data_IF_333422855758
#
_entry.id   IF_333422855758
#
_cell.length_a   1.000
_cell.length_b   1.000
_cell.length_c   1.000
_cell.angle_alpha   90.00
_cell.angle_beta   90.00
_cell.angle_gamma   90.00
#
_symmetry.space_group_name_H-M   'P 1'
#
loop_
_entity.id
_entity.type
_entity.pdbx_description
1 polymer ?
#
# COMPACT_ATOMS: atom_id res chain seq x y z
N UNK A 1 -13.60 -10.60 -1.56
CA UNK A 1 -11.92 -10.13 -0.93
C UNK A 1 -11.68 -8.86 -1.87
N UNK A 2 -10.59 -7.70 -1.21
CA UNK A 2 -9.86 -6.96 -1.82
C UNK A 2 -8.09 -7.40 -1.85
N UNK A 3 -7.80 -7.93 -3.03
CA UNK A 3 -6.68 -8.43 -3.25
C UNK A 3 -5.38 -6.97 -3.84
N UNK A 4 -4.45 -6.53 -2.98
CA UNK A 4 -3.70 -5.68 -3.57
C UNK A 4 -2.49 -5.72 -3.62
N UNK A 5 -1.85 -5.43 -4.82
CA UNK A 5 -0.32 -5.70 -4.79
C UNK A 5 0.28 -4.17 -5.20
N UNK A 6 1.31 -3.94 -4.47
CA UNK A 6 2.02 -2.63 -4.60
C UNK A 6 3.64 -2.56 -5.61
N UNK A 7 3.20 -1.73 -6.64
CA UNK A 7 4.49 -1.57 -7.47
C UNK A 7 5.04 -0.71 -7.33
N UNK A 8 6.19 -0.37 -7.78
CA UNK A 8 6.75 1.15 -7.89
C UNK A 8 8.36 1.01 -7.38
N UNK A 9 9.60 2.17 -7.63
CA UNK A 9 10.88 2.30 -7.02
C UNK A 9 10.81 1.65 -5.65
N UNK A 10 11.96 1.75 -5.38
CA UNK A 10 12.98 1.99 -3.80
C UNK A 10 12.25 3.33 -3.28
N UNK A 11 11.55 3.44 -2.11
CA UNK A 11 11.55 4.84 -1.33
C UNK A 11 10.35 5.37 -2.08
N UNK A 12 9.65 5.20 -2.81
CA UNK A 12 8.39 5.73 -3.44
C UNK A 12 7.06 5.47 -2.51
N UNK A 13 7.15 5.04 -1.46
CA UNK A 13 6.27 5.40 -0.46
C UNK A 13 4.95 3.98 -0.50
N UNK A 14 5.45 2.72 -1.02
CA UNK A 14 5.02 1.71 -1.41
C UNK A 14 4.80 1.32 0.39
N UNK A 15 5.83 1.09 1.39
CA UNK A 15 5.53 0.93 2.84
C UNK A 15 4.45 1.75 3.61
N UNK A 16 4.96 3.07 2.94
CA UNK A 16 3.82 4.05 3.57
C UNK A 16 2.33 3.60 3.51
N UNK A 17 2.13 3.42 1.86
CA UNK A 17 0.69 2.91 1.40
C UNK A 17 0.15 1.50 2.02
N UNK A 18 0.83 0.75 2.31
CA UNK A 18 0.64 -0.49 2.69
C UNK A 18 0.25 -0.26 4.30
N UNK A 19 1.15 0.40 5.01
CA UNK A 19 0.93 0.96 6.82
C UNK A 19 -0.75 1.50 6.80
N UNK A 20 -0.95 2.22 5.82
CA UNK A 20 -1.87 3.14 5.51
C UNK A 20 -3.43 2.04 5.24
N UNK A 21 -3.47 1.44 4.64
CA UNK A 21 -4.07 0.12 3.89
C UNK A 21 -4.50 -0.47 5.58
N UNK A 22 -3.30 -0.92 6.14
CA UNK A 22 -3.53 -1.61 7.14
C UNK A 22 -4.61 -1.23 8.47
N UNK A 23 -3.58 -0.03 8.49
CA UNK A 23 -4.14 0.77 9.47
C UNK A 23 -5.57 1.31 9.43
N UNK A 24 -5.95 1.51 8.34
CA UNK A 24 -7.29 2.67 8.33
C UNK A 24 -8.54 1.81 7.46
N UNK A 25 -7.83 0.80 6.93
CA UNK A 25 -8.98 -0.80 6.07
C UNK A 25 -8.68 -2.26 6.60
N UNK A 26 -8.32 -1.70 7.49
CA UNK A 26 -8.10 -3.40 7.62
C UNK A 26 -7.42 -4.29 6.68
N UNK A 27 -6.38 -3.70 6.38
CA UNK A 27 -6.11 -4.71 5.43
C UNK A 27 -4.81 -5.53 5.62
N UNK A 28 -4.51 -6.95 5.77
CA UNK A 28 -3.38 -7.92 6.08
C UNK A 28 -2.52 -7.43 5.33
N UNK A 29 -1.27 -7.38 5.92
CA UNK A 29 0.13 -6.81 5.29
C UNK A 29 1.03 -8.05 5.27
N UNK A 30 1.58 -8.23 3.95
CA UNK A 30 2.73 -9.25 3.50
C UNK A 30 3.09 -9.19 2.21
N UNK A 31 4.31 -9.53 2.31
CA UNK A 31 5.33 -9.60 1.65
C UNK A 31 6.34 -11.18 0.91
N UNK A 32 6.37 -10.55 -0.37
CA UNK A 32 6.94 -12.04 -0.63
C UNK A 32 8.49 -12.27 -0.14
N UNK A 33 9.05 -11.18 0.41
CA UNK A 33 10.07 -11.18 1.00
C UNK A 33 10.32 -11.75 2.63
N UNK A 34 9.10 -11.96 3.02
CA UNK A 34 9.05 -12.39 4.90
C UNK A 34 9.46 -13.50 5.12
N UNK A 35 9.47 -14.72 3.99
CA UNK A 35 9.83 -15.96 4.30
C UNK A 35 11.42 -15.75 5.01
N UNK A 36 11.91 -14.54 4.21
CA UNK A 36 13.55 -14.61 3.56
C UNK A 36 13.91 -14.23 5.30
N UNK A 37 13.01 -12.79 5.29
CA UNK A 37 13.70 -12.10 6.47
C UNK A 37 13.17 -12.98 7.92
N UNK A 38 12.28 -14.11 8.03
CA UNK A 38 11.73 -14.92 8.98
C UNK A 38 13.67 -15.49 9.24
N UNK A 39 13.94 -16.15 8.18
CA UNK A 39 14.89 -17.27 8.14
C UNK A 39 15.85 -16.51 8.21
N UNK A 40 16.07 -15.61 8.21
CA UNK A 40 17.89 -14.77 8.27
C UNK A 40 17.69 -14.17 10.17
N UNK A 41 16.16 -13.70 10.59
CA UNK A 41 16.05 -12.88 11.66
C UNK A 41 16.08 -14.49 12.78
N UNK A 42 15.57 -15.57 12.45
CA UNK A 42 15.66 -17.24 12.91
C UNK A 42 17.31 -17.31 13.24
N UNK A 43 18.71 -16.98 12.13
CA UNK A 43 19.49 -17.66 12.50
C UNK A 43 20.42 -16.18 12.73
N UNK A 44 20.01 -14.81 12.74
CA UNK A 44 21.16 -13.76 13.08
C UNK A 44 20.13 -12.88 14.17
N UNK A 45 19.05 -12.71 14.54
CA UNK A 45 18.68 -12.46 15.48
C UNK A 45 18.44 -11.13 15.08
N UNK A 46 18.85 -9.82 16.23
CA UNK A 46 19.43 -8.54 16.51
C UNK A 46 19.84 -8.16 15.27
N UNK A 47 21.17 -9.01 15.27
CA UNK A 47 22.15 -8.47 13.98
C UNK A 47 21.21 -8.21 12.77
N UNK A 48 20.29 -8.88 12.34
CA UNK A 48 19.41 -8.58 11.30
C UNK A 48 18.55 -7.95 11.57
N UNK A 49 17.55 -7.95 12.67
CA UNK A 49 16.80 -6.77 12.75
C UNK A 49 16.85 -5.17 12.91
N UNK A 50 17.65 -5.57 13.64
CA UNK A 50 18.08 -4.07 14.22
C UNK A 50 19.85 -3.77 13.81
N UNK A 51 20.53 -4.18 12.99
CA UNK A 51 21.47 -4.33 12.13
C UNK A 51 21.52 -3.11 10.74
N UNK A 52 22.57 -2.34 10.54
CA UNK A 52 22.52 -1.33 9.29
C UNK A 52 22.22 -2.73 8.04
N UNK A 53 21.63 -2.23 7.45
CA UNK A 53 21.13 -3.94 5.89
C UNK A 53 22.56 -3.10 5.24
N UNK A 54 22.89 -2.47 4.84
CA UNK A 54 24.13 -2.23 4.04
C UNK A 54 25.46 -2.40 4.18
N UNK A 55 25.92 -2.33 5.72
CA UNK A 55 26.91 -2.35 6.26
C UNK A 55 27.61 -3.94 6.50
N UNK A 56 28.37 -4.41 5.85
CA UNK A 56 29.02 -5.90 6.46
C UNK A 56 28.73 -6.27 7.94
N UNK A 57 28.57 -7.18 8.30
CA UNK A 57 28.93 -8.00 9.73
C UNK A 57 30.21 -8.15 9.64
N UNK A 58 31.23 -7.11 10.31
CA UNK A 58 32.50 -7.67 10.37
C UNK A 58 33.32 -8.88 10.20
N UNK A 59 32.90 -10.07 11.14
CA UNK A 59 33.11 -11.15 11.13
C UNK A 59 32.38 -12.09 9.91
N UNK A 60 31.33 -12.05 9.11
CA UNK A 60 30.96 -12.47 8.31
C UNK A 60 31.03 -11.81 6.84
N UNK A 61 31.55 -10.62 6.67
CA UNK A 61 32.24 -10.07 5.32
C UNK A 61 30.93 -9.80 4.30
N UNK A 62 29.67 -9.87 5.03
CA UNK A 62 28.32 -9.69 4.21
C UNK A 62 27.37 -8.96 5.05
N UNK A 63 26.47 -7.87 4.10
CA UNK A 63 25.62 -7.53 5.36
C UNK A 63 24.03 -8.03 4.88
N UNK A 64 23.64 -7.59 5.55
CA UNK A 64 22.08 -8.39 5.31
C UNK A 64 21.30 -7.99 4.15
N UNK A 65 21.73 -7.17 3.99
CA UNK A 65 21.12 -7.05 2.38
C UNK A 65 21.65 -7.69 1.47
N UNK A 66 22.69 -8.42 1.48
CA UNK A 66 23.56 -9.56 0.52
C UNK A 66 22.93 -10.38 0.96
N UNK A 67 22.67 -10.82 2.23
CA UNK A 67 22.13 -12.33 2.73
C UNK A 67 20.97 -12.56 2.24
N UNK A 68 19.67 -11.34 1.96
CA UNK A 68 18.50 -11.55 1.42
C UNK A 68 18.81 -11.59 0.30
N UNK A 69 19.50 -11.29 -0.48
CA UNK A 69 19.57 -11.10 -1.76
C UNK A 69 20.11 -12.57 -2.59
N UNK A 70 21.12 -13.07 -1.88
CA UNK A 70 21.72 -14.53 -2.08
C UNK A 70 20.63 -15.68 -1.27
N UNK A 71 19.51 -15.27 -0.31
CA UNK A 71 19.40 -16.20 -0.15
C UNK A 71 17.62 -16.22 -1.22
N UNK A 72 17.22 -15.29 -1.65
CA UNK A 72 16.18 -15.50 -2.70
C UNK A 72 16.10 -15.39 -3.21
N UNK A 73 18.01 -15.58 -4.34
CA UNK A 73 18.52 -15.49 -5.76
C UNK A 73 18.81 -16.51 -5.92
N UNK A 74 19.86 -16.87 -5.14
CA UNK A 74 20.70 -17.90 -5.37
C UNK A 74 20.31 -19.24 -4.84
N UNK A 75 20.17 -19.12 -3.82
CA UNK A 75 19.07 -20.48 -2.97
C UNK A 75 17.86 -20.22 -3.19
N UNK A 76 17.40 -19.56 -3.30
CA UNK A 76 15.49 -19.91 -3.41
C UNK A 76 15.66 -19.81 -5.19
N UNK A 77 15.54 -19.54 -6.05
CA UNK A 77 15.04 -19.05 -7.03
C UNK A 77 15.80 -19.93 -7.86
N UNK A 78 17.48 -20.01 -7.71
CA UNK A 78 18.21 -21.30 -8.95
C UNK A 78 18.23 -22.72 -8.27
N UNK A 79 18.52 -22.18 -6.98
CA UNK A 79 18.61 -23.97 -6.94
C UNK A 79 17.31 -24.60 -6.33
N UNK A 80 16.29 -23.89 -5.54
CA UNK A 80 15.24 -24.59 -4.99
C UNK A 80 13.91 -24.68 -6.21
N UNK A 81 13.44 -23.59 -6.41
CA UNK A 81 12.39 -23.34 -7.70
C UNK A 81 12.17 -22.17 -7.83
N UNK A 82 12.55 -21.49 -9.58
CA UNK A 82 11.98 -19.93 -9.71
C UNK A 82 11.26 -19.24 -8.84
N UNK A 83 9.89 -20.37 -9.00
CA UNK A 83 8.69 -19.61 -8.15
C UNK A 83 8.68 -19.97 -6.53
N UNK A 84 9.52 -20.23 -6.38
CA UNK A 84 9.67 -20.52 -4.71
C UNK A 84 8.84 -19.40 -3.93
N UNK A 85 8.92 -18.27 -4.18
CA UNK A 85 8.45 -16.92 -2.94
C UNK A 85 6.88 -16.93 -3.45
N UNK A 86 6.58 -17.06 -5.09
CA UNK A 86 5.08 -16.96 -5.30
C UNK A 86 4.54 -18.06 -4.77
N UNK A 87 4.79 -19.36 -4.89
CA UNK A 87 3.88 -20.07 -4.20
C UNK A 87 3.44 -20.48 -2.60
N UNK A 88 4.95 -19.68 -1.94
CA UNK A 88 4.26 -19.70 -0.53
C UNK A 88 3.84 -18.59 -0.06
N UNK A 89 3.66 -17.52 -1.30
CA UNK A 89 2.62 -16.31 -1.16
C UNK A 89 1.84 -16.72 -1.69
N UNK A 90 1.07 -17.46 -2.33
CA UNK A 90 -0.11 -17.96 -2.89
C UNK A 90 -0.39 -19.07 -2.15
N UNK A 91 0.18 -19.36 -1.07
CA UNK A 91 -0.60 -20.28 -0.12
C UNK A 91 -1.60 -19.58 1.17
N UNK A 92 -0.63 -18.14 1.19
CA UNK A 92 -1.01 -17.35 2.25
C UNK A 92 -2.12 -16.55 1.36
N UNK A 93 -2.00 -16.37 0.03
CA UNK A 93 -3.50 -15.48 -0.48
C UNK A 93 -5.13 -16.53 -0.71
N UNK A 94 -4.69 -17.67 -0.70
CA UNK A 94 -5.72 -18.73 -0.97
C UNK A 94 -6.49 -18.97 0.69
N UNK A 95 -5.10 -19.21 1.80
CA UNK A 95 -5.69 -18.88 2.86
C UNK A 95 -7.03 -17.64 3.33
N UNK A 96 -6.37 -15.90 2.87
CA UNK A 96 -6.81 -15.12 3.11
C UNK A 96 -8.01 -15.06 2.24
N UNK A 97 -8.29 -15.13 0.90
CA UNK A 97 -9.21 -15.57 -0.02
C UNK A 97 -10.92 -16.23 0.70
N UNK A 98 -10.52 -17.55 1.31
CA UNK A 98 -11.14 -18.08 2.08
C UNK A 98 -11.97 -17.45 3.21
N UNK A 99 -11.36 -16.90 3.67
CA UNK A 99 -11.43 -15.48 4.78
C UNK A 99 -11.99 -14.28 4.44
N UNK A 100 -12.53 -13.98 3.39
CA UNK A 100 -12.73 -12.87 2.91
C UNK A 100 -12.13 -11.74 3.41
N UNK A 101 -10.69 -11.55 3.69
CA UNK A 101 -10.23 -10.50 4.26
C UNK A 101 -9.26 -9.60 3.48
N UNK A 102 -9.31 -8.44 3.44
CA UNK A 102 -8.43 -7.53 2.81
C UNK A 102 -7.01 -8.16 2.47
N UNK A 103 -5.95 -7.90 1.58
CA UNK A 103 -4.75 -8.05 1.78
C UNK A 103 -4.37 -7.30 0.60
N UNK A 104 -2.60 -6.89 1.15
CA UNK A 104 -1.51 -5.72 0.84
C UNK A 104 -0.30 -6.82 0.55
N UNK A 105 -0.13 -6.73 -0.73
CA UNK A 105 1.03 -7.49 -0.82
C UNK A 105 2.39 -6.03 -1.31
N UNK A 106 3.29 -5.66 -0.49
CA UNK A 106 3.79 -4.28 -0.73
C UNK A 106 4.93 -4.71 -1.16
N UNK A 107 5.69 -5.72 -1.80
CA UNK A 107 6.75 -5.75 -2.27
C UNK A 107 7.09 -6.35 -3.62
N UNK A 108 6.07 -6.30 -4.07
CA UNK A 108 5.99 -6.77 -6.20
C UNK A 108 7.06 -6.26 -6.51
N UNK A 109 8.16 -7.06 -7.13
CA UNK A 109 9.04 -6.99 -7.68
C UNK A 109 9.22 -7.80 -9.23
N UNK A 110 8.52 -8.56 -9.29
CA UNK A 110 8.43 -9.60 -10.62
C UNK A 110 7.45 -9.85 -11.32
N UNK A 111 7.64 -10.37 -12.43
CA UNK A 111 6.65 -10.23 -13.17
C UNK A 111 5.51 -11.48 -12.69
N UNK A 112 5.40 -12.44 -12.36
CA UNK A 112 5.46 -13.82 -11.75
C UNK A 112 4.81 -13.72 -10.28
N UNK A 113 5.04 -12.55 -9.99
CA UNK A 113 4.04 -11.70 -8.63
C UNK A 113 2.90 -11.05 -8.91
N UNK A 114 2.97 -10.37 -9.84
CA UNK A 114 2.27 -9.65 -10.55
C UNK A 114 0.77 -10.50 -10.92
N UNK A 115 1.52 -11.41 -11.70
CA UNK A 115 0.67 -12.23 -12.64
C UNK A 115 -0.08 -13.41 -11.55
N UNK A 116 0.42 -13.54 -10.60
CA UNK A 116 -0.14 -14.39 -8.92
C UNK A 116 -1.05 -13.59 -8.17
N UNK A 117 -0.79 -12.02 -7.96
CA UNK A 117 -1.80 -11.01 -7.46
C UNK A 117 -2.84 -11.42 -8.61
N UNK A 118 -2.93 -10.88 -9.88
CA UNK A 118 -3.78 -10.51 -10.66
C UNK A 118 -5.13 -12.24 -11.06
N UNK A 119 -3.88 -13.10 -11.15
CA UNK A 119 -4.80 -14.36 -11.23
C UNK A 119 -6.17 -14.36 -10.08
N UNK A 120 -5.69 -14.11 -8.91
CA UNK A 120 -6.67 -14.15 -7.62
C UNK A 120 -7.76 -13.28 -7.77
N UNK A 121 -7.85 -12.10 -8.71
CA UNK A 121 -8.72 -11.55 -9.02
C UNK A 121 -8.21 -10.15 -8.01
N UNK A 122 -6.73 -9.88 -7.85
CA UNK A 122 -6.28 -8.72 -7.18
C UNK A 122 -5.88 -7.55 -8.21
N UNK A 123 -5.59 -6.38 -7.81
CA UNK A 123 -5.25 -5.53 -8.83
C UNK A 123 -3.80 -5.13 -8.23
N UNK A 124 -3.19 -4.17 -9.31
CA UNK A 124 -1.94 -3.68 -9.06
C UNK A 124 -1.85 -1.91 -9.03
N UNK A 125 -1.05 -1.49 -7.98
CA UNK A 125 -1.26 -0.14 -7.78
C UNK A 125 -0.26 0.10 -7.82
N UNK A 126 0.32 1.18 -8.88
CA UNK A 126 1.73 1.65 -9.12
C UNK A 126 1.83 3.24 -7.85
N UNK A 127 2.84 2.95 -7.18
CA UNK A 127 3.30 3.99 -6.45
C UNK A 127 4.56 5.01 -6.78
N UNK A 128 3.97 5.92 -8.22
CA UNK A 128 5.42 6.73 -8.70
C UNK A 128 5.43 8.25 -8.05
N UNK A 129 6.73 8.30 -8.20
CA UNK A 129 7.42 9.79 -7.42
C UNK A 129 8.51 10.44 -8.29
N UNK A 130 8.02 11.00 -8.42
CA UNK A 130 8.73 12.37 -10.03
C UNK A 130 9.62 12.38 -9.38
N UNK A 131 10.54 13.31 -8.68
CA UNK A 131 11.78 13.38 -8.10
C UNK A 131 12.84 12.46 -7.70
N UNK A 132 12.70 11.17 -7.62
CA UNK A 132 13.92 9.78 -7.64
C UNK A 132 14.02 9.37 -8.74
N UNK A 133 15.53 10.35 -8.93
CA UNK A 133 16.54 9.27 -9.86
C UNK A 133 17.19 7.80 -9.08
N UNK A 134 17.52 7.02 -10.16
CA UNK A 134 17.87 5.91 -9.00
C UNK A 134 18.91 5.67 -8.60
N UNK A 135 19.04 4.91 -7.29
CA UNK A 135 20.04 4.16 -6.61
C UNK A 135 20.07 2.98 -6.40
N UNK A 136 21.22 2.33 -7.81
CA UNK A 136 21.48 0.92 -7.86
C UNK A 136 20.68 0.30 -8.78
N UNK A 137 20.95 -0.89 -9.64
CA UNK A 137 20.80 -1.42 -10.80
C UNK A 137 20.38 -2.94 -10.66
N UNK A 138 19.82 -3.16 -9.79
CA UNK A 138 19.30 -4.93 -9.30
C UNK A 138 18.11 -4.73 -10.44
N UNK A 139 18.40 -6.18 -10.68
CA UNK A 139 17.36 -6.75 -11.49
C UNK A 139 15.74 -6.55 -10.64
N UNK A 140 15.50 -6.62 -9.81
CA UNK A 140 14.45 -6.49 -8.96
C UNK A 140 13.95 -4.96 -8.81
N UNK A 141 14.90 -4.17 -9.81
CA UNK A 141 14.02 -2.52 -10.31
C UNK A 141 14.02 -2.55 -11.37
N UNK A 142 14.05 -3.28 -11.82
CA UNK A 142 13.82 -3.06 -13.78
C UNK A 142 12.59 -3.46 -14.64
N UNK A 143 11.96 -3.98 -13.71
CA UNK A 143 10.48 -4.46 -14.09
C UNK A 143 9.94 -3.31 -14.99
N UNK A 144 9.26 -3.65 -16.27
CA UNK A 144 8.38 -3.17 -17.02
C UNK A 144 6.97 -3.05 -16.62
N UNK A 145 6.62 -1.95 -16.00
CA UNK A 145 4.92 -2.21 -15.57
C UNK A 145 3.87 -1.95 -16.46
N UNK A 146 4.53 -1.00 -17.73
CA UNK A 146 3.47 -0.92 -18.70
C UNK A 146 2.96 -1.90 -19.22
N UNK A 147 3.00 -3.41 -19.30
CA UNK A 147 2.11 -4.61 -19.80
C UNK A 147 1.12 -4.70 -18.94
N UNK A 148 1.25 -3.98 -17.84
CA UNK A 148 0.40 -4.14 -16.14
C UNK A 148 -0.50 -3.25 -16.47
N UNK A 149 -2.03 -4.00 -16.42
CA UNK A 149 -2.83 -3.04 -15.62
C UNK A 149 -2.80 -2.69 -14.67
N UNK A 150 -2.83 -1.76 -14.11
CA UNK A 150 -2.51 -0.67 -12.89
C UNK A 150 -3.24 0.07 -12.57
N UNK A 151 -3.08 0.75 -11.23
CA UNK A 151 -3.99 1.79 -11.13
C UNK A 151 -2.66 2.58 -10.50
N UNK A 152 -2.71 4.04 -10.80
CA UNK A 152 -1.18 4.77 -10.46
C UNK A 152 -1.64 6.18 -9.85
N UNK A 153 -0.65 5.50 -8.36
CA UNK A 153 -0.50 6.85 -7.28
C UNK A 153 0.75 7.63 -7.12
N UNK A 154 0.50 9.01 -7.71
CA UNK A 154 1.49 9.89 -7.84
C UNK A 154 1.60 10.63 -6.18
N UNK A 155 2.84 10.18 -5.75
CA UNK A 155 3.62 10.80 -4.83
C UNK A 155 4.16 11.65 -4.71
N UNK A 156 4.23 12.86 -5.04
CA UNK A 156 4.83 14.13 -4.90
C UNK A 156 4.53 15.50 -4.45
N UNK A 157 4.13 15.19 -3.00
CA UNK A 157 3.81 15.81 -2.19
C UNK A 157 3.60 15.82 -0.88
N UNK A 158 3.01 15.89 0.04
CA UNK A 158 3.08 15.44 1.31
C UNK A 158 1.51 14.50 1.59
N UNK A 159 2.21 13.80 2.82
CA UNK A 159 1.87 12.31 3.19
C UNK A 159 0.51 12.02 3.08
N UNK A 160 -0.16 13.31 3.39
CA UNK A 160 -2.37 13.98 3.71
C UNK A 160 -2.47 13.35 2.25
N UNK A 161 -1.86 14.45 1.08
CA UNK A 161 -2.19 14.65 -0.13
C UNK A 161 -2.23 12.56 -0.92
N UNK A 162 -0.48 12.29 -0.39
CA UNK A 162 -0.75 10.73 -0.42
C UNK A 162 -1.43 9.82 -0.06
N UNK A 163 -2.24 9.81 1.04
CA UNK A 163 -3.56 9.41 1.32
C UNK A 163 -4.37 9.59 0.94
N UNK A 164 -4.92 11.33 0.68
CA UNK A 164 -6.22 11.08 -0.49
C UNK A 164 -6.21 10.38 -1.38
N UNK A 165 -5.01 10.28 -2.33
CA UNK A 165 -5.04 9.30 -3.47
C UNK A 165 -5.40 7.98 -3.43
N UNK A 166 -4.78 7.43 -2.20
CA UNK A 166 -5.01 5.94 -1.52
C UNK A 166 -6.27 6.02 -1.68
N UNK A 167 -6.95 6.81 -1.00
CA UNK A 167 -8.75 6.52 -0.70
C UNK A 167 -9.21 6.49 -2.07
N UNK A 168 -8.96 7.71 -2.65
CA UNK A 168 -9.64 7.93 -4.25
C UNK A 168 -9.21 6.62 -4.97
N UNK A 169 -8.13 5.99 -5.21
CA UNK A 169 -7.75 4.75 -6.05
C UNK A 169 -8.76 3.33 -5.17
N UNK A 170 -9.00 3.48 -3.79
CA UNK A 170 -9.64 2.46 -3.37
C UNK A 170 -11.01 2.35 -3.03
N UNK A 171 -11.37 4.06 -2.97
CA UNK A 171 -13.10 4.12 -3.26
C UNK A 171 -13.51 4.17 -4.60
N UNK A 172 -12.67 4.40 -5.55
CA UNK A 172 -13.31 4.81 -7.23
C UNK A 172 -13.68 6.53 -7.35
N UNK A 173 -13.80 6.50 -8.56
CA UNK A 173 -14.26 7.79 -8.95
C UNK A 173 -15.03 9.00 -7.94
N UNK A 174 -15.69 8.53 -7.42
CA UNK A 174 -16.96 9.34 -6.22
C UNK A 174 -16.07 10.11 -5.13
N UNK A 175 -14.93 9.40 -4.58
CA UNK A 175 -14.33 10.09 -3.67
C UNK A 175 -13.48 11.61 -3.83
N UNK A 176 -12.76 11.24 -5.39
CA UNK A 176 -12.11 12.80 -5.96
C UNK A 176 -12.89 13.91 -6.67
N UNK A 177 -14.22 13.04 -6.71
CA UNK A 177 -15.35 14.29 -7.23
C UNK A 177 -15.80 15.06 -5.67
N UNK A 178 -15.85 14.17 -4.72
CA UNK A 178 -16.30 15.00 -3.41
C UNK A 178 -15.11 15.58 -3.18
N UNK A 179 -14.06 15.01 -2.83
CA UNK A 179 -12.91 16.33 -2.19
C UNK A 179 -12.30 17.79 -3.49
N UNK A 180 -13.12 17.30 -4.54
CA UNK A 180 -12.62 19.04 -5.60
C UNK A 180 -14.05 19.51 -4.96
N UNK A 181 -15.09 19.16 -5.01
CA UNK A 181 -16.44 19.47 -4.04
C UNK A 181 -16.37 20.56 -3.24
N UNK A 182 -15.93 19.53 -2.31
CA UNK A 182 -15.26 19.85 -0.71
C UNK A 182 -14.54 21.21 -1.21
N UNK A 183 -13.54 20.88 -1.48
CA UNK A 183 -12.34 22.43 -2.37
C UNK A 183 -13.27 23.63 -2.78
N UNK A 184 -13.93 23.17 -3.58
CA UNK A 184 -14.86 24.41 -4.35
C UNK A 184 -15.76 25.46 -3.42
N UNK A 185 -16.35 24.50 -2.69
CA UNK A 185 -17.16 24.94 -1.48
C UNK A 185 -16.76 25.91 -0.59
N UNK A 186 -15.77 24.88 0.28
CA UNK A 186 -15.14 25.32 1.50
C UNK A 186 -14.51 26.37 0.97
N UNK A 187 -13.71 26.65 -0.05
CA UNK A 187 -11.96 27.35 -0.17
C UNK A 187 -11.24 26.85 0.39
N UNK A 188 -11.41 26.00 1.07
CA UNK A 188 -10.08 25.38 1.64
C UNK A 188 -9.46 24.61 0.86
N UNK A 189 -7.83 24.69 0.86
CA UNK A 189 -6.70 24.16 -0.47
C UNK A 189 -6.47 22.08 -0.16
N UNK A 190 -6.80 22.32 1.66
CA UNK A 190 -6.48 20.60 1.85
C UNK A 190 -8.09 20.18 2.85
N UNK A 191 -8.98 19.99 2.78
CA UNK A 191 -9.97 19.92 3.72
C UNK A 191 -9.83 18.51 4.14
N UNK A 192 -9.98 18.81 5.26
CA UNK A 192 -9.79 17.65 6.16
C UNK A 192 -11.04 16.74 6.55
N UNK A 193 -10.74 15.32 5.87
CA UNK A 193 -12.26 14.61 6.03
C UNK A 193 -12.82 14.46 7.60
N UNK A 194 -13.96 13.58 7.81
CA UNK A 194 -14.39 13.75 8.96
C UNK A 194 -14.76 12.15 8.65
N UNK A 195 -14.17 11.49 10.20
CA UNK A 195 -14.37 9.98 10.40
C UNK A 195 -14.68 9.43 11.65
N UNK A 196 -15.65 10.74 11.86
CA UNK A 196 -16.69 10.22 13.55
C UNK A 196 -17.73 9.80 12.80
N UNK A 197 -18.26 8.73 13.87
CA UNK A 197 -19.67 7.73 13.16
C UNK A 197 -20.88 8.87 13.72
N UNK A 198 -20.98 9.83 12.82
CA UNK A 198 -22.30 10.72 13.04
C UNK A 198 -23.53 9.95 12.66
N UNK A 199 -24.23 9.25 13.39
CA UNK A 199 -25.54 9.19 13.38
C UNK A 199 -26.86 10.58 13.04
N UNK A 200 -27.12 10.57 12.32
CA UNK A 200 -27.99 11.78 11.67
C UNK A 200 -28.86 12.59 12.19
N UNK A 201 -28.47 12.38 14.11
CA UNK A 201 -29.42 13.64 14.48
C UNK A 201 -28.62 14.32 15.61
N UNK A 202 -28.49 15.03 15.95
CA UNK A 202 -28.01 15.84 17.35
C UNK A 202 -26.34 15.68 17.37
N UNK A 203 -25.80 15.17 16.80
CA UNK A 203 -24.29 15.84 16.12
C UNK A 203 -23.24 16.82 16.30
N UNK A 204 -24.20 17.89 16.59
CA UNK A 204 -23.36 19.18 16.31
C UNK A 204 -22.90 19.65 14.62
N UNK A 205 -23.07 18.47 13.92
CA UNK A 205 -22.44 19.15 12.32
C UNK A 205 -23.28 19.87 11.40
N UNK A 206 -22.68 21.00 10.65
CA UNK A 206 -23.45 21.73 10.08
C UNK A 206 -23.51 21.20 8.58
N UNK A 207 -25.02 21.32 8.44
CA UNK A 207 -25.25 20.59 6.90
C UNK A 207 -25.25 21.34 5.60
N UNK A 208 -24.81 21.04 4.74
CA UNK A 208 -24.94 22.17 3.49
C UNK A 208 -25.83 21.57 2.50
N UNK A 209 -26.74 22.02 2.35
CA UNK A 209 -28.45 20.82 1.45
C UNK A 209 -27.87 21.18 -0.10
N UNK A 210 -27.07 22.49 -0.51
CA UNK A 210 -26.99 22.45 -2.19
C UNK A 210 -25.86 21.58 -2.47
N UNK A 211 -25.19 21.11 -1.20
CA UNK A 211 -23.61 20.54 -2.39
C UNK A 211 -23.76 19.38 -1.34
N UNK A 212 -24.86 18.54 -0.81
CA UNK A 212 -24.66 17.75 0.13
C UNK A 212 -23.63 17.09 0.55
N UNK A 213 -22.77 18.60 1.60
CA UNK A 213 -21.83 18.33 2.00
C UNK A 213 -22.25 18.29 3.83
N UNK A 214 -21.56 17.67 4.54
CA UNK A 214 -21.39 18.20 5.80
C UNK A 214 -19.75 18.30 6.56
N UNK A 215 -19.87 19.48 7.44
CA UNK A 215 -18.75 19.96 8.19
C UNK A 215 -19.15 19.56 9.80
N UNK A 216 -18.25 18.01 10.05
CA UNK A 216 -18.41 17.71 11.62
C UNK A 216 -17.41 19.05 12.50
N UNK A 217 -18.54 19.20 13.48
CA UNK A 217 -18.36 20.41 14.48
C UNK A 217 -16.81 19.87 15.37
N UNK A 218 -17.14 18.72 15.62
CA UNK A 218 -16.24 17.93 16.66
C UNK A 218 -14.51 18.10 15.95
N UNK A 219 -14.72 17.33 14.72
CA UNK A 219 -13.32 17.12 13.86
C UNK A 219 -13.12 18.08 13.40
N UNK A 220 -13.75 19.09 12.39
CA UNK A 220 -13.68 20.22 11.78
C UNK A 220 -13.44 19.76 10.36
N UNK A 221 -13.93 18.54 9.99
CA UNK A 221 -13.54 17.39 9.15
C UNK A 221 -14.76 17.27 7.91
N UNK A 222 -14.60 16.73 6.65
CA UNK A 222 -16.15 16.98 5.46
C UNK A 222 -16.40 15.45 5.53
N UNK A 223 -17.69 15.50 5.13
CA UNK A 223 -18.46 14.36 4.89
C UNK A 223 -19.45 14.45 4.15
N UNK A 224 -19.67 13.51 2.66
CA UNK A 224 -20.86 13.26 1.95
C UNK A 224 -22.34 12.70 2.62
N UNK A 225 -23.24 13.38 2.54
CA UNK A 225 -24.96 12.95 3.36
C UNK A 225 -24.75 11.55 2.41
N UNK A 226 -24.81 10.82 3.19
CA UNK A 226 -25.41 8.74 2.55
C UNK A 226 -26.66 9.01 2.65
N UNK A 227 -27.57 9.56 2.78
CA UNK A 227 -28.79 9.90 2.53
C UNK A 227 -29.51 11.39 2.63
N UNK A 228 -31.16 10.80 1.83
CA UNK A 228 -31.70 12.40 1.67
C UNK A 228 -32.52 13.04 3.30
N UNK A 229 -31.67 14.37 3.53
CA UNK A 229 -32.12 14.08 5.06
C UNK A 229 -33.93 14.82 4.91
N UNK A 230 -34.54 13.99 4.77
CA UNK A 230 -35.97 14.08 5.20
C UNK A 230 -36.52 15.16 5.82
N UNK A 231 -36.88 16.59 5.91
CA UNK A 231 -37.07 18.14 6.83
C UNK A 231 -38.69 17.64 6.88
#
# INVERSE_FOLDING_TARGET
>A
MKLIGLIGRARSGKDTVAGYLARRHMFSHIAFADPMKQMLEAAFGDLFRDGDREKPIDWLGKSPRQLMQTLGTEWGRNQIHPELWVLLTEQKVKHFVELDMPLVISDVRFHNEADMILKHGGELWHIVRPDFFPVGGHVSEMADWEAYPRKKILNAGSLEELYLKVEETHQGETFTQFIEQVKVFSQEPNPKLCRCDHKLQGTGAVFYQSTKLLQCSNCKGWQQVRKPIEV
#
